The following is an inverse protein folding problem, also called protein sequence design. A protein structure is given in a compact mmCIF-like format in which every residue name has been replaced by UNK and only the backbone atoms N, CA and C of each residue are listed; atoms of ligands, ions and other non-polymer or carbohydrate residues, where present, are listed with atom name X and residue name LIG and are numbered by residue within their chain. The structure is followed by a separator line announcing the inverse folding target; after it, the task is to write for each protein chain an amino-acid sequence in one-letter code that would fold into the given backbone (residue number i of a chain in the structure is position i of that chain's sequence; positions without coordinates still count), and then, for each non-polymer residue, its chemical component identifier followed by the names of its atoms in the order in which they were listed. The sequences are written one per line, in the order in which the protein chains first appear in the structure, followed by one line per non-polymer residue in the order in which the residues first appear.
data_IF_568595407292
#
_entry.id   IF_568595407292
#
_cell.length_a   1.000
_cell.length_b   1.000
_cell.length_c   1.000
_cell.angle_alpha   90.00
_cell.angle_beta   90.00
_cell.angle_gamma   90.00
#
_symmetry.space_group_name_H-M   'P 1'
#
loop_
_entity.id
_entity.type
_entity.pdbx_description
1 polymer ?
#
# COMPACT_ATOMS: atom_id res chain seq x y z
N UNK A 1 1.67 1.07 -10.61
CA UNK A 1 1.32 -0.59 -9.61
C UNK A 1 2.31 -1.36 -9.76
N UNK A 2 3.17 -1.70 -9.21
CA UNK A 2 3.81 -3.03 -9.45
C UNK A 2 3.79 -4.26 -8.53
N UNK A 3 3.13 -5.57 -9.32
CA UNK A 3 3.33 -6.55 -8.41
C UNK A 3 4.18 -7.59 -8.77
N UNK A 4 5.00 -7.98 -7.83
CA UNK A 4 6.54 -8.56 -7.80
C UNK A 4 6.19 -10.01 -6.85
N UNK A 5 7.00 -10.73 -6.93
CA UNK A 5 7.21 -11.99 -6.01
C UNK A 5 7.66 -11.58 -5.32
N UNK A 6 7.86 -11.97 -4.20
CA UNK A 6 8.70 -11.45 -2.52
C UNK A 6 9.50 -12.29 -2.05
N UNK A 7 10.67 -12.02 -2.23
CA UNK A 7 11.66 -13.01 -1.42
C UNK A 7 12.36 -11.88 0.17
N UNK A 8 11.91 -12.80 0.77
CA UNK A 8 12.42 -12.77 2.29
C UNK A 8 13.54 -12.52 2.39
N UNK A 9 14.70 -11.34 2.60
CA UNK A 9 15.55 -11.56 2.79
C UNK A 9 15.82 -11.65 4.32
N UNK A 10 15.57 -11.00 5.44
CA UNK A 10 15.26 -10.93 6.73
C UNK A 10 14.43 -10.65 7.63
N UNK A 11 13.84 -10.99 8.44
CA UNK A 11 12.66 -10.25 9.36
C UNK A 11 11.59 -11.01 9.75
N UNK A 12 10.49 -10.64 10.19
CA UNK A 12 9.18 -11.28 10.69
C UNK A 12 8.07 -11.08 9.48
N UNK A 13 8.43 -10.81 7.90
CA UNK A 13 7.48 -9.91 7.14
C UNK A 13 6.84 -11.37 6.46
N UNK A 14 5.43 -11.43 7.53
CA UNK A 14 4.69 -12.82 7.06
C UNK A 14 3.64 -12.62 5.98
N UNK A 15 3.67 -11.26 4.77
CA UNK A 15 2.91 -11.11 3.77
C UNK A 15 2.99 -11.72 2.91
N UNK A 16 1.80 -12.47 2.43
CA UNK A 16 1.95 -13.37 0.86
C UNK A 16 2.06 -12.43 -0.14
N UNK A 17 1.72 -10.97 0.34
CA UNK A 17 1.88 -10.11 -0.64
C UNK A 17 2.13 -8.64 -0.61
N UNK A 18 3.05 -7.89 -1.37
CA UNK A 18 3.68 -6.45 -1.28
C UNK A 18 3.13 -6.17 -2.90
N UNK A 19 2.57 -5.25 -2.67
CA UNK A 19 2.34 -3.85 -3.76
C UNK A 19 2.60 -2.66 -3.76
N UNK A 20 3.49 -2.26 -4.45
CA UNK A 20 4.48 -1.05 -4.79
C UNK A 20 3.54 -0.04 -5.69
N UNK A 21 2.66 1.69 -5.39
CA UNK A 21 2.11 2.94 -6.16
C UNK A 21 3.19 3.62 -6.00
N UNK A 22 3.52 4.23 -6.82
CA UNK A 22 4.06 5.32 -7.13
C UNK A 22 3.30 6.28 -8.17
N UNK A 23 3.54 7.42 -7.15
CA UNK A 23 2.67 8.63 -7.28
C UNK A 23 3.81 9.82 -7.27
N UNK A 24 3.16 10.77 -7.85
CA UNK A 24 3.72 12.14 -8.21
C UNK A 24 3.99 13.48 -7.12
N UNK A 25 3.15 13.03 -6.04
CA UNK A 25 3.37 13.32 -4.69
C UNK A 25 2.99 12.79 -3.34
N UNK A 26 3.38 13.13 -2.33
CA UNK A 26 2.53 12.55 -0.83
C UNK A 26 1.38 13.56 -1.15
N UNK A 27 0.67 14.34 -1.82
CA UNK A 27 -0.79 14.98 -1.83
C UNK A 27 -1.38 14.13 -2.78
N UNK A 28 -0.95 13.49 -3.61
CA UNK A 28 -1.76 12.97 -4.59
C UNK A 28 -1.77 11.63 -4.12
N UNK A 29 -1.15 10.95 -3.17
CA UNK A 29 -1.41 9.71 -2.14
C UNK A 29 -2.53 10.31 -1.38
N UNK A 30 -2.19 11.26 -0.76
CA UNK A 30 -3.06 11.74 0.49
C UNK A 30 -4.78 11.84 -0.65
N UNK A 31 -4.92 12.63 -1.09
CA UNK A 31 -5.72 12.73 -1.95
C UNK A 31 -6.58 11.26 -2.47
N UNK A 32 -5.70 10.39 -2.56
CA UNK A 32 -6.31 8.79 -3.51
C UNK A 32 -7.10 8.36 -2.19
N UNK A 33 -6.47 8.08 -1.34
CA UNK A 33 -6.86 7.26 0.05
C UNK A 33 -7.72 7.93 0.73
N UNK A 34 -7.69 9.18 0.84
CA UNK A 34 -9.23 10.06 1.85
C UNK A 34 -10.46 10.29 0.56
N UNK A 35 -9.94 9.77 -1.09
CA UNK A 35 -11.22 9.96 -1.99
C UNK A 35 -12.50 9.01 -1.52
N UNK A 36 -13.34 9.86 -1.82
CA UNK A 36 -15.08 9.24 -1.26
C UNK A 36 -15.20 8.03 -2.42
N UNK A 37 -14.37 7.91 -3.25
CA UNK A 37 -14.61 6.39 -4.13
C UNK A 37 -13.67 5.51 -3.38
N UNK A 38 -12.45 5.64 -2.75
CA UNK A 38 -11.78 5.00 -2.50
C UNK A 38 -12.01 4.55 -0.82
N UNK A 39 -11.93 5.17 -0.07
CA UNK A 39 -12.83 5.22 1.61
C UNK A 39 -13.72 4.28 1.85
N UNK A 40 -14.75 3.81 1.03
CA UNK A 40 -15.66 2.48 0.92
C UNK A 40 -14.41 1.33 0.67
N UNK A 41 -14.00 1.13 -0.14
CA UNK A 41 -13.44 0.00 -0.15
C UNK A 41 -12.20 -0.35 0.67
N UNK A 42 -11.56 0.45 1.65
CA UNK A 42 -10.24 0.66 2.69
C UNK A 42 -11.26 -0.60 3.51
N UNK A 43 -12.52 -0.61 4.00
CA UNK A 43 -13.43 -1.53 5.11
C UNK A 43 -13.13 -3.41 4.08
N UNK A 44 -13.79 -2.93 2.92
CA UNK A 44 -13.54 -4.01 2.33
C UNK A 44 -12.49 -4.89 2.05
N UNK A 45 -11.28 -4.16 2.28
CA UNK A 45 -9.43 -4.43 2.24
C UNK A 45 -9.11 -5.19 3.71
N UNK A 46 -9.86 -4.36 4.51
CA UNK A 46 -9.66 -4.69 6.13
C UNK A 46 -10.34 -5.99 6.59
N UNK A 47 -11.34 -6.27 6.27
CA UNK A 47 -12.16 -7.42 5.87
C UNK A 47 -11.37 -8.57 5.79
N UNK A 48 -11.02 -8.52 3.97
CA UNK A 48 -10.14 -9.76 3.70
C UNK A 48 -8.88 -10.49 4.13
N UNK A 49 -7.77 -8.86 4.24
CA UNK A 49 -6.63 -9.22 4.88
C UNK A 49 -6.18 -8.59 6.04
N UNK A 50 -5.55 -8.75 6.89
CA UNK A 50 -4.71 -7.91 7.79
C UNK A 50 -3.53 -7.71 7.43
N UNK A 51 -2.82 -6.32 7.25
CA UNK A 51 -1.43 -5.76 6.80
C UNK A 51 -1.52 -4.25 6.82
N UNK A 52 -0.24 -4.07 6.78
CA UNK A 52 0.04 -2.28 7.01
C UNK A 52 -0.01 -1.43 5.09
N UNK A 53 -0.48 -0.19 5.27
CA UNK A 53 -0.63 0.31 4.41
C UNK A 53 0.60 1.69 4.97
N UNK A 54 1.79 2.30 4.09
CA UNK A 54 2.63 2.89 4.62
C UNK A 54 2.84 4.05 3.28
N UNK A 55 2.86 5.06 3.59
CA UNK A 55 3.47 6.29 2.38
C UNK A 55 4.93 6.51 2.78
N UNK A 56 5.81 6.36 1.91
CA UNK A 56 7.20 6.54 2.08
C UNK A 56 7.69 7.61 0.89
N UNK A 57 8.06 8.77 1.80
CA UNK A 57 9.16 9.48 0.34
C UNK A 57 10.11 9.00 -0.09
N UNK A 58 10.15 9.15 -1.87
CA UNK A 58 11.31 9.22 -2.74
C UNK A 58 12.28 9.43 -1.76
N UNK A 59 13.80 8.40 -1.92
CA UNK A 59 15.26 9.16 -1.62
C UNK A 59 15.72 9.90 -2.91
N UNK A 60 16.15 10.36 -2.82
CA UNK A 60 17.03 11.81 -4.09
C UNK A 60 18.81 10.22 -3.96
#
# INVERSE_FOLDING_TARGET
MVRGAVEKLEGNFSGARMVVIESDSKDAVKRWYTSEEYVPLIKIRQQASDGDILMVDGVQ
#
